data_IF_172050214871
#
_entry.id   IF_172050214871
#
_cell.length_a   1.000
_cell.length_b   1.000
_cell.length_c   1.000
_cell.angle_alpha   90.00
_cell.angle_beta   90.00
_cell.angle_gamma   90.00
#
_symmetry.space_group_name_H-M   'P 1'
#
loop_
_entity.id
_entity.type
_entity.pdbx_description
1 polymer ?
#
# COMPACT_ATOMS: atom_id res chain seq x y z
N UNK A 1 -14.60 8.04 -1.56
CA UNK A 1 -12.77 7.95 -1.04
C UNK A 1 -12.19 6.86 -1.55
N UNK A 2 -11.10 7.35 -2.14
CA UNK A 2 -10.36 6.73 -3.18
C UNK A 2 -9.68 5.76 -2.96
N UNK A 3 -9.70 4.56 -3.53
CA UNK A 3 -9.59 3.19 -3.46
C UNK A 3 -8.19 2.75 -3.34
N UNK A 4 -7.41 3.21 -2.09
CA UNK A 4 -6.33 2.85 -1.85
C UNK A 4 -5.95 1.52 -1.86
N UNK A 5 -5.08 1.09 -2.42
CA UNK A 5 -4.70 -0.79 -2.77
C UNK A 5 -3.29 -1.14 -2.12
N UNK A 6 -3.24 -2.46 -1.37
CA UNK A 6 -1.88 -2.85 -1.16
C UNK A 6 -1.23 -2.76 -2.60
N UNK A 7 0.20 -2.54 -2.55
CA UNK A 7 1.17 -2.67 -3.91
C UNK A 7 1.81 -3.88 -3.70
N UNK A 8 1.45 -4.69 -2.27
CA UNK A 8 2.11 -5.81 -1.99
C UNK A 8 1.16 -6.74 -3.22
N UNK A 9 1.52 -7.41 -3.94
CA UNK A 9 1.35 -8.51 -5.39
C UNK A 9 0.52 -9.58 -4.60
N UNK A 10 0.95 -9.86 -3.53
CA UNK A 10 0.23 -11.32 -2.62
C UNK A 10 -0.76 -11.03 -2.09
N UNK A 11 -1.02 -9.31 -1.79
CA UNK A 11 -2.48 -8.97 -0.76
C UNK A 11 -3.44 -8.63 -1.56
N UNK A 12 -2.95 -7.21 -2.28
CA UNK A 12 -4.04 -6.52 -3.36
C UNK A 12 -5.38 -6.30 -2.22
N UNK A 13 -5.10 -6.06 -0.94
CA UNK A 13 -6.01 -5.37 -0.15
C UNK A 13 -6.38 -3.92 -0.20
N UNK A 14 -7.71 -3.86 -0.45
CA UNK A 14 -7.95 -2.36 -0.76
C UNK A 14 -8.94 -2.01 0.80
N UNK A 15 -9.06 -2.96 1.74
CA UNK A 15 -9.41 -2.83 3.27
C UNK A 15 -8.83 -2.58 4.23
N UNK A 16 -8.42 -1.49 4.52
CA UNK A 16 -7.04 -1.32 5.66
C UNK A 16 -7.23 -0.69 6.71
N UNK A 17 -7.23 -0.77 8.24
CA UNK A 17 -7.42 0.59 9.34
C UNK A 17 -6.23 1.65 9.09
N UNK A 18 -5.03 1.22 8.73
CA UNK A 18 -3.93 1.33 8.57
C UNK A 18 -3.12 1.47 7.52
N UNK A 19 -2.58 2.55 6.12
CA UNK A 19 -1.92 2.76 5.31
C UNK A 19 -0.10 2.64 5.97
N UNK A 20 0.63 1.67 5.21
CA UNK A 20 1.88 2.27 5.91
C UNK A 20 2.73 2.33 4.01
N UNK A 21 3.66 3.25 4.39
CA UNK A 21 4.67 3.49 3.37
C UNK A 21 5.62 2.37 3.52
N UNK A 22 5.57 1.43 2.11
CA UNK A 22 7.00 0.31 1.90
C UNK A 22 7.86 1.39 0.77
N UNK A 23 8.46 0.22 0.03
CA UNK A 23 9.69 0.71 -0.81
C UNK A 23 8.85 1.75 -1.64
N UNK A 24 10.98 2.68 -1.94
CA UNK A 24 10.19 3.93 -2.55
C UNK A 24 9.91 3.29 -4.37
N UNK A 25 9.11 3.85 -4.82
CA UNK A 25 8.49 3.80 -5.97
C UNK A 25 9.75 4.74 -7.16
N UNK A 26 9.80 4.37 -8.38
CA UNK A 26 10.53 4.76 -9.27
C UNK A 26 9.98 6.22 -9.74
N UNK A 27 8.99 6.59 -9.66
CA UNK A 27 7.89 7.95 -9.73
C UNK A 27 8.40 8.34 -8.77
N UNK A 28 8.79 8.39 -7.80
CA UNK A 28 8.84 9.42 -6.62
C UNK A 28 7.27 9.25 -5.53
N UNK A 29 7.73 9.18 -4.77
CA UNK A 29 6.55 8.30 -3.44
C UNK A 29 7.20 7.01 -2.88
N UNK A 30 6.17 6.36 -1.96
CA UNK A 30 6.23 5.04 -1.70
C UNK A 30 5.31 4.58 -1.88
N UNK A 31 5.84 2.81 -1.94
CA UNK A 31 4.58 1.92 -1.90
C UNK A 31 3.11 1.94 -0.85
N UNK A 32 2.06 2.04 -1.13
CA UNK A 32 0.87 1.88 0.02
C UNK A 32 0.81 0.51 -0.08
N UNK A 33 1.23 0.15 1.58
CA UNK A 33 0.95 -0.86 2.07
C UNK A 33 0.05 -1.46 3.44
N UNK A 34 -1.05 -2.01 3.12
CA UNK A 34 -2.12 -2.35 4.48
C UNK A 34 -0.75 -2.34 5.80
N UNK A 35 -1.40 -2.39 6.88
CA UNK A 35 -1.02 -2.67 8.26
C UNK A 35 -0.59 -4.53 8.10
N UNK A 36 -0.87 -5.08 7.24
CA UNK A 36 -0.62 -6.61 7.10
C UNK A 36 0.80 -6.66 6.52
N UNK A 37 0.76 -6.17 5.58
CA UNK A 37 2.10 -6.04 4.92
C UNK A 37 3.14 -4.99 5.08
N UNK A 38 3.03 -3.89 5.55
CA UNK A 38 4.06 -3.00 6.04
C UNK A 38 4.81 -3.18 6.94
#
# INVERSE_FOLDING_TARGET
>A
MGSRVCMNPCCGSTSTSRWMDGWPLRAGGFANLCEACG
#
